data_IF_835225143423
#
_entry.id   IF_835225143423
#
_cell.length_a   1.000
_cell.length_b   1.000
_cell.length_c   1.000
_cell.angle_alpha   90.00
_cell.angle_beta   90.00
_cell.angle_gamma   90.00
#
_symmetry.space_group_name_H-M   'P 1'
#
loop_
_entity.id
_entity.type
_entity.pdbx_description
1 polymer ?
#
# COMPACT_ATOMS: atom_id res chain seq x y z
N UNK A 1 22.47 9.95 -19.86
CA UNK A 1 21.98 11.06 -19.73
C UNK A 1 21.32 11.85 -19.03
N UNK A 2 22.06 13.22 -19.61
CA UNK A 2 21.96 14.62 -18.76
C UNK A 2 20.73 14.68 -18.14
N UNK A 3 19.75 14.41 -17.21
CA UNK A 3 18.79 15.19 -16.71
C UNK A 3 18.63 16.43 -16.83
N UNK A 4 17.64 17.14 -17.81
CA UNK A 4 17.12 18.23 -17.82
C UNK A 4 16.86 18.62 -16.67
N UNK A 5 17.24 19.57 -15.98
CA UNK A 5 17.05 19.87 -14.66
C UNK A 5 15.69 20.68 -14.74
N UNK A 6 14.90 20.23 -14.39
CA UNK A 6 13.33 20.62 -14.10
C UNK A 6 13.35 22.26 -13.58
N UNK A 7 12.54 23.42 -14.41
CA UNK A 7 12.17 24.26 -13.90
C UNK A 7 11.73 24.14 -12.58
N UNK A 8 11.91 25.17 -11.44
CA UNK A 8 11.78 25.18 -9.88
C UNK A 8 9.84 25.16 -10.21
N UNK A 9 9.17 24.80 -9.08
CA UNK A 9 7.47 25.19 -9.04
C UNK A 9 7.20 25.43 -8.02
N UNK A 10 6.50 26.58 -7.94
CA UNK A 10 5.75 27.50 -6.64
C UNK A 10 4.30 27.30 -6.84
N UNK A 11 3.82 26.47 -5.76
CA UNK A 11 2.38 26.41 -5.18
C UNK A 11 2.32 27.52 -4.37
N UNK A 12 1.25 28.49 -4.84
CA UNK A 12 0.73 29.89 -3.92
C UNK A 12 -0.19 29.29 -3.35
N UNK A 13 -0.48 29.77 -1.81
CA UNK A 13 -2.15 30.08 -0.79
C UNK A 13 -3.04 28.47 -0.80
N UNK A 14 -2.09 27.12 -0.70
CA UNK A 14 -2.66 26.09 -1.11
C UNK A 14 -2.75 26.13 0.65
N UNK A 15 -4.38 25.34 1.06
CA UNK A 15 -3.82 24.75 2.69
C UNK A 15 -2.97 23.52 2.34
N UNK A 16 -2.50 23.13 3.21
CA UNK A 16 -1.57 22.61 3.18
C UNK A 16 -1.60 21.07 4.55
N UNK A 17 -1.51 19.73 3.92
CA UNK A 17 -1.47 18.76 4.49
C UNK A 17 -0.33 18.37 4.99
N UNK A 18 0.20 18.62 5.69
CA UNK A 18 2.03 18.32 6.20
C UNK A 18 2.30 16.69 6.88
N UNK A 19 0.91 16.18 6.40
CA UNK A 19 1.28 14.42 7.31
C UNK A 19 0.37 14.42 8.34
N UNK A 20 -0.02 15.04 9.15
CA UNK A 20 -0.77 15.10 10.40
C UNK A 20 -1.75 16.02 10.95
N UNK A 21 -1.53 17.43 10.05
CA UNK A 21 -2.97 18.23 10.34
C UNK A 21 -2.41 19.29 9.10
N UNK A 22 -3.97 19.82 8.58
CA UNK A 22 -4.26 20.58 7.73
C UNK A 22 -3.47 22.22 8.39
N UNK A 23 -2.10 22.74 7.31
CA UNK A 23 -2.12 24.13 7.60
C UNK A 23 -2.58 25.03 6.36
N UNK A 24 -3.39 26.21 6.77
CA UNK A 24 -4.00 27.14 6.17
C UNK A 24 -3.06 27.96 5.30
N UNK A 25 -3.07 28.47 4.10
CA UNK A 25 -2.88 29.12 3.10
C UNK A 25 -1.13 29.30 2.95
N UNK A 26 -0.37 28.24 2.71
CA UNK A 26 0.91 27.95 2.50
C UNK A 26 1.11 28.24 0.85
N UNK A 27 2.49 28.76 0.86
CA UNK A 27 2.82 28.69 -0.75
C UNK A 27 4.29 27.28 -0.18
N UNK A 28 4.65 26.61 -1.43
CA UNK A 28 5.25 25.70 -1.40
C UNK A 28 6.55 25.39 -2.64
N UNK A 29 7.47 25.66 -2.29
CA UNK A 29 8.53 25.75 -3.41
C UNK A 29 9.44 24.33 -3.44
N UNK A 30 8.84 23.99 -4.84
CA UNK A 30 9.85 22.67 -5.15
C UNK A 30 10.68 23.03 -5.99
N UNK A 31 12.14 22.05 -5.83
CA UNK A 31 13.01 22.86 -6.70
C UNK A 31 13.95 21.57 -6.89
N UNK A 32 14.34 21.00 -8.01
CA UNK A 32 14.32 19.72 -8.03
C UNK A 32 14.18 18.45 -7.23
N UNK A 33 14.33 17.77 -6.59
CA UNK A 33 13.95 16.76 -6.36
C UNK A 33 12.92 16.60 -5.14
N UNK A 34 13.40 18.20 -4.67
CA UNK A 34 12.94 18.51 -3.04
C UNK A 34 11.66 19.34 -2.90
N UNK A 35 11.64 19.46 -1.66
CA UNK A 35 11.06 20.70 -1.27
C UNK A 35 11.56 21.35 -0.58
N UNK A 36 12.17 22.25 -1.34
CA UNK A 36 13.00 23.38 -0.79
C UNK A 36 12.56 24.45 0.16
N UNK A 37 11.67 25.13 0.59
CA UNK A 37 11.01 26.05 0.95
C UNK A 37 9.04 25.68 1.38
N UNK A 38 8.42 26.09 2.38
CA UNK A 38 7.58 25.97 2.84
C UNK A 38 6.96 27.16 3.92
N UNK A 39 6.31 28.07 3.37
CA UNK A 39 5.80 29.15 3.70
C UNK A 39 4.94 30.28 3.57
N UNK A 40 4.76 31.50 3.77
CA UNK A 40 3.60 32.20 3.57
C UNK A 40 5.10 33.63 2.49
N UNK A 41 4.02 33.77 1.18
CA UNK A 41 4.81 34.94 0.43
C UNK A 41 6.31 34.22 -0.31
N UNK A 42 6.18 33.25 -0.46
CA UNK A 42 7.54 32.37 -1.18
C UNK A 42 8.26 33.59 -2.07
N UNK A 43 9.23 33.85 -2.71
CA UNK A 43 9.86 34.44 -3.47
C UNK A 43 9.77 33.53 -4.89
N UNK A 44 9.35 33.62 -6.37
CA UNK A 44 9.46 32.91 -7.18
C UNK A 44 11.16 32.99 -8.06
N UNK A 45 11.22 31.48 -7.53
CA UNK A 45 12.99 31.60 -8.54
C UNK A 45 12.82 32.13 -9.99
N UNK A 46 14.06 32.33 -10.38
CA UNK A 46 14.05 32.38 -11.68
C UNK A 46 13.52 31.28 -12.52
N UNK A 47 12.63 31.68 -13.61
CA UNK A 47 12.11 30.44 -14.23
C UNK A 47 11.03 30.09 -13.71
N UNK A 48 10.59 29.54 -12.23
CA UNK A 48 9.67 29.17 -11.92
C UNK A 48 8.15 28.92 -12.57
N UNK A 49 8.21 28.03 -12.42
CA UNK A 49 6.47 27.79 -12.88
C UNK A 49 5.45 27.90 -11.66
N UNK A 50 4.54 28.94 -11.66
CA UNK A 50 3.62 29.23 -10.76
C UNK A 50 2.56 28.82 -10.62
N UNK A 51 1.64 28.12 -9.51
CA UNK A 51 0.73 27.27 -9.68
C UNK A 51 -0.01 28.03 -9.13
N UNK A 52 -1.54 28.55 -8.91
CA UNK A 52 -2.26 28.73 -7.86
C UNK A 52 -2.91 27.44 -7.10
N UNK A 53 -2.32 28.07 -6.02
CA UNK A 53 -3.60 26.50 -5.00
C UNK A 53 -4.10 27.13 -4.23
N UNK A 54 -5.19 28.03 -4.31
CA UNK A 54 -6.35 28.71 -3.75
C UNK A 54 -7.53 28.09 -4.12
N UNK A 55 -7.68 27.80 -2.60
CA UNK A 55 -9.06 26.64 -2.57
C UNK A 55 -8.78 25.33 -3.14
N UNK A 56 -7.46 24.67 -2.84
CA UNK A 56 -6.97 23.57 -3.14
C UNK A 56 -6.11 23.11 -1.79
N UNK A 57 -6.20 21.96 -1.85
CA UNK A 57 -4.79 21.53 -1.06
C UNK A 57 -4.15 20.55 -0.75
N UNK A 58 -2.91 20.83 -0.76
CA UNK A 58 -1.60 20.20 -1.39
C UNK A 58 -1.10 19.30 0.01
N UNK A 59 -0.74 17.73 -0.69
CA UNK A 59 -0.73 16.38 0.05
C UNK A 59 0.67 15.88 -0.64
N UNK A 60 1.71 15.46 0.92
CA UNK A 60 2.12 14.32 0.53
C UNK A 60 1.84 13.23 -0.61
N UNK A 61 2.49 12.72 -1.15
CA UNK A 61 2.43 12.07 -2.14
C UNK A 61 1.81 10.33 -1.03
N UNK A 62 0.72 9.46 -1.64
CA UNK A 62 -0.01 8.57 -0.84
C UNK A 62 1.20 7.36 -0.48
N UNK A 63 1.13 6.87 0.09
CA UNK A 63 2.09 5.72 0.72
C UNK A 63 0.95 4.24 0.44
N UNK A 64 0.91 3.51 -0.41
CA UNK A 64 -0.35 1.89 0.06
C UNK A 64 1.17 1.05 0.52
N UNK A 65 0.57 0.55 1.70
CA UNK A 65 1.83 -0.34 2.64
C UNK A 65 1.25 -1.54 2.70
N UNK A 66 0.14 -1.89 1.53
CA UNK A 66 0.00 -3.72 1.21
C UNK A 66 0.23 -3.49 -0.22
N UNK A 67 1.01 -4.11 -1.28
CA UNK A 67 0.37 -4.59 -2.73
C UNK A 67 1.43 -5.60 -2.67
N UNK A 68 1.10 -6.10 -4.23
CA UNK A 68 2.01 -7.35 -4.69
C UNK A 68 2.05 -6.72 -6.54
N UNK A 69 3.11 -6.10 -6.39
CA UNK A 69 3.53 -5.79 -7.55
C UNK A 69 4.14 -6.41 -8.96
N UNK A 70 3.91 -6.75 -9.70
CA UNK A 70 4.67 -7.42 -10.80
C UNK A 70 5.34 -6.98 -11.89
N UNK A 71 4.65 -6.02 -12.77
CA UNK A 71 5.00 -5.16 -13.72
C UNK A 71 4.96 -3.40 -13.63
N UNK A 72 5.54 -3.24 -14.09
CA UNK A 72 5.24 -1.48 -14.21
C UNK A 72 4.36 -0.38 -14.98
N UNK A 73 3.55 -1.36 -15.15
CA UNK A 73 1.41 -1.08 -15.34
C UNK A 73 1.22 -0.37 -14.24
N UNK A 74 1.41 -1.16 -13.40
CA UNK A 74 0.63 -1.45 -11.79
C UNK A 74 1.81 -0.23 -11.02
N UNK A 75 3.04 0.67 -11.14
CA UNK A 75 3.33 1.65 -10.68
C UNK A 75 2.70 2.84 -11.19
N UNK A 76 2.73 2.59 -12.62
CA UNK A 76 2.17 3.70 -13.13
C UNK A 76 0.71 3.81 -12.90
N UNK A 77 -0.25 2.83 -12.68
CA UNK A 77 -1.63 3.50 -12.13
C UNK A 77 -1.83 3.83 -10.62
N UNK A 78 -0.92 3.24 -9.96
CA UNK A 78 -0.61 3.41 -8.68
C UNK A 78 -0.81 5.15 -8.60
N UNK A 79 0.71 5.40 -9.33
CA UNK A 79 1.16 6.81 -9.58
C UNK A 79 0.01 7.84 -10.08
N UNK A 80 -1.17 7.33 -11.39
CA UNK A 80 -2.39 8.24 -11.93
C UNK A 80 -3.08 8.31 -10.40
N UNK A 81 -3.38 7.80 -9.36
CA UNK A 81 -4.16 8.04 -8.08
C UNK A 81 -3.61 8.25 -7.01
N UNK A 82 -2.04 9.33 -7.43
CA UNK A 82 -1.77 9.55 -6.26
C UNK A 82 -0.95 9.12 -5.30
N UNK A 83 -0.63 7.67 -5.94
CA UNK A 83 -0.34 6.74 -4.56
C UNK A 83 1.24 6.80 -5.59
N UNK A 84 2.11 7.64 -4.63
CA UNK A 84 3.79 7.90 -5.25
C UNK A 84 4.67 6.64 -4.53
N UNK A 85 4.50 5.47 -3.81
CA UNK A 85 5.32 4.75 -2.83
C UNK A 85 4.81 3.99 -2.89
N UNK A 86 4.87 2.70 -3.27
CA UNK A 86 4.13 1.11 -2.91
C UNK A 86 5.22 0.57 -1.90
N UNK A 87 4.86 -0.26 -1.08
CA UNK A 87 5.43 -1.00 0.08
C UNK A 87 4.78 -2.55 -0.58
N UNK A 88 5.20 -3.46 -1.68
CA UNK A 88 5.45 -4.63 -2.17
C UNK A 88 5.57 -5.65 -0.96
N UNK A 89 4.54 -6.54 -0.69
CA UNK A 89 4.66 -7.88 0.22
C UNK A 89 4.89 -9.29 -0.49
N UNK A 90 5.11 -8.87 -1.48
CA UNK A 90 5.58 -10.53 -1.96
C UNK A 90 6.23 -10.96 -3.32
N UNK A 91 6.84 -11.24 -4.14
CA UNK A 91 7.05 -11.31 -4.96
C UNK A 91 8.33 -12.31 -5.54
N UNK A 92 8.84 -12.38 -6.91
CA UNK A 92 10.02 -12.87 -6.81
C UNK A 92 10.95 -11.69 -7.25
N UNK A 93 12.09 -12.46 -6.61
CA UNK A 93 13.64 -11.11 -6.20
C UNK A 93 14.11 -11.17 -7.57
N UNK A 94 13.83 -11.68 -8.66
CA UNK A 94 14.08 -11.12 -10.31
C UNK A 94 12.97 -9.77 -10.97
N UNK A 95 11.47 -10.33 -10.16
CA UNK A 95 10.22 -8.96 -10.44
C UNK A 95 10.99 -8.15 -9.47
N UNK A 96 10.74 -8.12 -8.10
CA UNK A 96 11.32 -6.98 -7.29
C UNK A 96 12.74 -5.55 -8.18
N UNK A 97 13.77 -6.73 -8.32
CA UNK A 97 14.78 -5.89 -8.92
C UNK A 97 14.55 -5.18 -10.09
N UNK A 98 13.74 -6.14 -11.36
CA UNK A 98 12.63 -4.85 -12.02
C UNK A 98 12.21 -4.03 -12.17
N UNK A 99 11.22 -4.38 -11.11
CA UNK A 99 10.58 -2.88 -10.54
C UNK A 99 10.77 -1.95 -9.48
N UNK A 100 12.02 -2.05 -9.10
CA UNK A 100 12.81 -1.40 -8.39
C UNK A 100 13.85 -0.53 -9.35
N UNK A 101 14.60 -1.03 -9.96
CA UNK A 101 15.55 -0.31 -10.84
C UNK A 101 14.97 0.50 -12.13
N UNK A 102 13.55 -0.02 -12.50
CA UNK A 102 12.41 0.83 -13.24
C UNK A 102 12.30 2.37 -12.68
N UNK A 103 11.58 2.27 -11.40
CA UNK A 103 11.25 3.17 -10.10
C UNK A 103 12.37 3.92 -10.10
N UNK A 104 13.58 3.76 -10.57
CA UNK A 104 14.73 4.85 -9.61
C UNK A 104 15.04 5.35 -11.11
N UNK A 105 14.72 4.59 -12.50
CA UNK A 105 15.27 5.49 -13.67
C UNK A 105 14.02 6.11 -14.45
N UNK A 106 12.74 6.18 -13.74
CA UNK A 106 11.69 7.18 -14.61
C UNK A 106 10.39 7.44 -13.26
N UNK A 107 10.58 8.65 -13.50
CA UNK A 107 9.62 9.73 -12.45
C UNK A 107 8.24 9.52 -12.87
N UNK A 108 7.72 8.85 -13.99
CA UNK A 108 6.21 8.50 -14.66
C UNK A 108 5.68 7.04 -13.70
N UNK A 109 6.59 6.59 -12.83
CA UNK A 109 6.22 5.54 -11.84
C UNK A 109 6.15 5.71 -10.37
N UNK A 110 5.26 5.21 -9.96
CA UNK A 110 5.44 5.42 -8.18
C UNK A 110 6.86 4.67 -8.00
N UNK A 111 7.50 5.20 -6.54
CA UNK A 111 8.54 4.33 -5.50
C UNK A 111 8.25 3.03 -5.26
N UNK A 112 8.98 1.58 -5.01
CA UNK A 112 8.45 0.48 -4.56
C UNK A 112 9.66 0.06 -3.57
N UNK A 113 8.82 -0.18 -2.33
CA UNK A 113 10.19 -0.94 -1.70
C UNK A 113 9.40 -2.77 -1.53
N UNK A 114 10.02 -3.46 -1.44
CA UNK A 114 10.11 -4.79 -1.21
C UNK A 114 10.20 -5.96 -0.52
N UNK A 115 9.23 -6.68 -0.37
CA UNK A 115 9.83 -7.75 0.62
C UNK A 115 10.63 -8.87 -0.24
N UNK A 116 10.67 -9.23 -1.24
CA UNK A 116 10.89 -10.02 -1.77
C UNK A 116 10.22 -11.94 -1.61
N UNK A 117 10.53 -12.71 -1.73
CA UNK A 117 9.87 -14.13 -1.28
C UNK A 117 9.62 -13.96 -0.26
N UNK A 118 8.52 -14.03 0.78
CA UNK A 118 7.68 -13.64 1.78
C UNK A 118 7.97 -15.41 2.31
N UNK A 119 8.36 -15.55 3.75
CA UNK A 119 8.12 -17.04 4.59
C UNK A 119 7.37 -17.62 5.18
N UNK A 120 7.22 -18.96 4.81
CA UNK A 120 6.23 -19.89 4.90
C UNK A 120 6.71 -20.84 4.93
N UNK A 121 6.13 -21.90 5.75
CA UNK A 121 6.10 -23.54 5.86
C UNK A 121 5.95 -24.08 4.69
N UNK A 122 6.75 -25.32 4.15
CA UNK A 122 6.85 -26.28 3.01
C UNK A 122 4.99 -26.44 3.08
N UNK A 123 4.70 -26.20 1.80
CA UNK A 123 2.73 -26.17 1.80
C UNK A 123 2.12 -25.18 2.55
N UNK A 124 2.32 -24.36 3.08
CA UNK A 124 2.29 -23.26 4.10
C UNK A 124 1.37 -22.09 3.03
N UNK A 125 0.57 -21.46 3.12
CA UNK A 125 0.43 -20.55 2.37
C UNK A 125 1.44 -19.60 2.13
N UNK A 126 1.47 -18.75 0.41
CA UNK A 126 0.68 -19.04 0.19
C UNK A 126 1.24 -20.48 -1.35
N UNK A 127 1.58 -21.62 -1.18
CA UNK A 127 2.06 -22.75 -2.11
C UNK A 127 0.72 -23.17 -2.51
N UNK A 128 -0.23 -23.02 -2.20
CA UNK A 128 -1.28 -23.26 -2.71
C UNK A 128 -1.24 -22.81 -4.55
N UNK A 129 -1.32 -21.62 -4.12
CA UNK A 129 -1.21 -20.69 -5.28
C UNK A 129 -0.50 -21.12 -6.66
N UNK A 130 1.03 -22.05 -6.34
CA UNK A 130 2.02 -22.56 -7.23
C UNK A 130 0.75 -24.03 -7.61
N UNK A 131 0.33 -24.51 -6.92
CA UNK A 131 -0.54 -25.54 -7.27
C UNK A 131 -1.27 -25.25 -8.17
N UNK A 132 -1.82 -24.28 -8.02
CA UNK A 132 -3.01 -23.44 -8.98
C UNK A 132 -2.44 -22.96 -10.34
N UNK A 133 -0.88 -23.19 -10.53
CA UNK A 133 -0.47 -22.32 -11.62
C UNK A 133 -0.11 -20.77 -11.78
N UNK A 134 -0.65 -20.33 -9.87
CA UNK A 134 -0.84 -18.69 -10.60
C UNK A 134 0.43 -18.09 -9.73
N UNK A 135 1.20 -18.64 -9.32
CA UNK A 135 2.70 -17.95 -8.80
C UNK A 135 3.82 -19.02 -9.13
N UNK A 136 5.29 -18.59 -9.30
CA UNK A 136 6.46 -19.66 -9.38
C UNK A 136 6.41 -20.35 -8.33
N UNK A 137 7.05 -21.64 -8.20
CA UNK A 137 7.94 -22.24 -6.92
C UNK A 137 8.56 -21.60 -6.28
N UNK A 138 8.81 -21.39 -4.93
CA UNK A 138 9.56 -20.21 -4.43
C UNK A 138 10.44 -20.72 -2.79
N UNK A 139 11.01 -20.63 -2.37
CA UNK A 139 12.49 -21.18 -1.28
C UNK A 139 10.92 -21.04 0.33
N UNK A 140 10.78 -22.37 0.78
CA UNK A 140 10.02 -22.56 2.35
C UNK A 140 11.11 -22.45 2.99
N UNK A 141 10.86 -22.19 4.46
CA UNK A 141 10.86 -22.60 5.96
C UNK A 141 10.85 -23.71 6.34
N UNK A 142 11.22 -24.99 6.75
CA UNK A 142 11.12 -25.91 7.40
C UNK A 142 11.24 -25.90 8.75
N UNK A 143 12.42 -25.13 9.57
CA UNK A 143 12.38 -24.82 10.81
C UNK A 143 13.54 -23.70 11.03
N UNK A 144 13.22 -23.29 12.45
CA UNK A 144 14.04 -22.52 13.04
C UNK A 144 15.98 -22.13 12.55
N UNK A 145 16.40 -23.62 12.50
CA UNK A 145 17.90 -23.37 11.89
C UNK A 145 17.83 -22.82 10.56
N UNK A 146 16.86 -22.95 9.71
CA UNK A 146 16.94 -22.62 8.20
C UNK A 146 17.10 -20.93 8.56
N UNK A 147 16.15 -20.39 9.46
CA UNK A 147 15.51 -18.60 9.16
C UNK A 147 17.04 -17.63 9.19
N UNK A 148 18.04 -17.80 9.55
CA UNK A 148 19.57 -17.21 9.52
C UNK A 148 19.75 -17.22 7.45
N UNK A 149 19.49 -17.91 7.06
CA UNK A 149 19.73 -18.69 6.18
C UNK A 149 19.00 -17.69 4.48
N UNK A 150 17.60 -18.11 5.19
CA UNK A 150 16.77 -17.66 4.37
C UNK A 150 16.72 -16.02 4.33
N UNK A 151 16.78 -15.33 5.78
CA UNK A 151 16.83 -13.94 5.87
C UNK A 151 17.80 -13.35 5.22
N UNK A 152 18.99 -13.86 5.11
CA UNK A 152 20.41 -13.09 4.74
C UNK A 152 20.10 -13.34 3.05
N UNK A 153 19.58 -14.69 2.09
CA UNK A 153 19.23 -14.40 1.04
C UNK A 153 17.99 -13.49 1.05
N UNK A 154 17.46 -13.27 1.39
CA UNK A 154 16.19 -12.15 1.45
C UNK A 154 17.16 -10.61 1.29
N UNK A 155 18.14 -10.38 2.39
CA UNK A 155 18.70 -9.52 2.07
C UNK A 155 19.41 -8.80 1.12
N UNK A 156 20.32 -10.06 0.20
CA UNK A 156 21.38 -10.61 -0.86
C UNK A 156 20.27 -9.81 -2.23
N UNK A 157 19.09 -10.36 -2.05
CA UNK A 157 17.77 -9.83 -3.39
C UNK A 157 17.66 -8.52 -2.94
N UNK A 158 17.83 -8.06 -2.26
CA UNK A 158 17.58 -6.43 -1.87
C UNK A 158 15.95 -6.47 -1.20
N UNK A 159 15.64 -6.74 -0.14
CA UNK A 159 14.31 -6.91 0.56
C UNK A 159 14.70 -5.63 1.42
N UNK A 160 13.17 -4.71 1.33
CA UNK A 160 13.08 -3.70 2.45
C UNK A 160 12.71 -4.16 4.18
N UNK A 161 12.29 -5.19 3.51
CA UNK A 161 11.04 -5.68 4.85
C UNK A 161 11.33 -7.21 4.44
N UNK A 162 10.86 -7.87 5.87
CA UNK A 162 10.88 -9.24 5.89
C UNK A 162 8.76 -9.45 5.50
N UNK A 163 8.47 -10.13 4.89
CA UNK A 163 7.10 -10.55 4.73
C UNK A 163 6.98 -12.14 5.53
N UNK A 164 6.16 -12.53 6.14
CA UNK A 164 5.99 -13.89 7.04
C UNK A 164 4.36 -14.40 7.00
N UNK A 165 4.10 -15.30 6.41
CA UNK A 165 3.04 -16.07 6.63
C UNK A 165 2.42 -16.64 7.66
N UNK A 166 1.15 -16.38 8.30
CA UNK A 166 0.64 -17.34 9.68
C UNK A 166 -0.60 -17.33 9.10
N UNK A 167 -0.77 -18.57 8.45
CA UNK A 167 -2.09 -18.69 7.57
C UNK A 167 -2.54 -20.05 7.94
N UNK A 168 -3.11 -20.46 8.66
CA UNK A 168 -3.32 -22.22 9.10
C UNK A 168 -4.56 -23.01 8.19
N UNK A 169 -5.08 -22.19 6.88
CA UNK A 169 -6.32 -22.39 6.10
C UNK A 169 -7.44 -22.25 6.64
N UNK A 170 -7.51 -21.87 8.21
CA UNK A 170 -9.22 -21.97 8.78
C UNK A 170 -9.63 -20.51 7.40
N UNK A 171 -9.31 -19.64 7.37
CA UNK A 171 -9.92 -18.30 6.82
C UNK A 171 -10.15 -18.75 5.46
N UNK A 172 -9.28 -19.98 4.68
CA UNK A 172 -9.17 -19.97 2.99
C UNK A 172 -10.12 -21.32 3.12
N UNK A 173 -10.50 -21.88 4.30
CA UNK A 173 -11.18 -23.40 3.97
C UNK A 173 -10.77 -24.47 4.01
N UNK A 174 -9.35 -24.74 3.54
CA UNK A 174 -8.26 -25.63 3.27
C UNK A 174 -7.02 -25.76 4.20
N UNK A 175 -7.05 -26.42 5.02
CA UNK A 175 -6.61 -26.92 6.03
C UNK A 175 -4.57 -26.71 5.37
N UNK A 176 -3.78 -25.79 6.05
CA UNK A 176 -2.41 -25.48 5.45
C UNK A 176 -1.52 -25.54 6.46
N UNK A 177 0.29 -26.02 6.75
CA UNK A 177 1.08 -26.30 7.15
C UNK A 177 1.22 -25.05 7.75
N UNK A 178 1.56 -24.83 9.15
CA UNK A 178 1.57 -23.54 10.21
C UNK A 178 3.89 -23.63 9.94
N UNK A 179 4.28 -22.85 10.03
CA UNK A 179 5.34 -22.41 10.39
C UNK A 179 5.30 -22.34 12.40
N UNK A 180 6.36 -22.98 13.15
CA UNK A 180 6.23 -23.12 14.74
C UNK A 180 6.33 -21.47 14.97
N UNK A 181 6.02 -21.62 16.50
CA UNK A 181 6.36 -20.22 16.73
C UNK A 181 7.74 -20.24 17.32
N UNK A 182 9.11 -20.73 17.52
CA UNK A 182 10.06 -20.85 17.26
C UNK A 182 10.57 -20.79 15.80
N UNK A 183 10.07 -21.26 14.80
CA UNK A 183 10.27 -20.43 13.45
C UNK A 183 10.46 -19.29 13.11
N UNK A 184 8.73 -18.65 13.61
CA UNK A 184 8.41 -17.48 13.27
C UNK A 184 9.26 -16.58 14.12
N UNK A 185 9.92 -16.62 15.35
CA UNK A 185 10.55 -16.29 16.02
C UNK A 185 12.18 -16.24 15.36
N UNK A 186 12.43 -16.74 15.27
CA UNK A 186 14.25 -17.19 14.36
C UNK A 186 14.19 -15.95 13.28
N UNK A 187 13.24 -16.28 12.33
CA UNK A 187 13.16 -15.24 11.26
C UNK A 187 12.57 -13.94 11.55
N UNK A 188 12.07 -13.69 12.43
CA UNK A 188 11.91 -12.03 13.06
C UNK A 188 13.07 -11.80 13.81
N UNK A 189 13.95 -12.56 14.46
CA UNK A 189 15.14 -11.86 15.21
C UNK A 189 16.32 -11.87 13.93
N UNK A 190 16.45 -12.66 13.01
CA UNK A 190 16.98 -12.91 11.77
C UNK A 190 16.57 -11.30 10.95
N UNK A 191 15.52 -10.76 10.71
CA UNK A 191 15.23 -9.68 10.16
C UNK A 191 15.85 -8.56 11.17
N UNK A 192 15.52 -8.47 12.06
CA UNK A 192 16.12 -7.20 13.55
C UNK A 192 17.57 -7.42 13.20
N UNK A 193 18.21 -8.00 13.27
CA UNK A 193 19.52 -8.15 13.16
C UNK A 193 20.03 -7.55 12.19
N UNK A 194 19.64 -7.44 10.79
CA UNK A 194 19.53 -6.72 9.50
C UNK A 194 19.15 -5.98 9.64
N UNK A 195 17.80 -5.38 10.66
CA UNK A 195 17.69 -4.08 10.41
C UNK A 195 16.46 -4.25 9.24
N UNK A 196 15.88 -4.99 8.80
CA UNK A 196 14.72 -4.99 8.03
C UNK A 196 13.29 -5.17 9.05
N UNK A 197 12.48 -4.88 9.38
CA UNK A 197 10.72 -4.67 9.23
C UNK A 197 10.14 -6.11 8.89
N UNK A 198 9.75 -6.49 9.97
CA UNK A 198 8.78 -7.68 9.94
C UNK A 198 6.94 -7.51 9.46
N UNK A 199 6.62 -8.12 8.26
CA UNK A 199 5.29 -7.81 8.72
C UNK A 199 4.49 -9.50 8.23
N UNK A 200 3.71 -9.55 9.16
CA UNK A 200 2.40 -11.28 9.18
C UNK A 200 1.75 -10.73 8.38
N UNK A 201 1.35 -11.63 7.38
CA UNK A 201 -0.52 -11.78 6.95
C UNK A 201 -0.90 -12.98 8.16
N UNK A 202 -2.40 -12.28 8.30
CA UNK A 202 -2.82 -13.30 9.58
C UNK A 202 -4.37 -12.65 8.99
N UNK A 203 -5.03 -13.59 8.83
CA UNK A 203 -6.46 -13.25 8.61
C UNK A 203 -7.22 -13.49 9.99
N UNK A 204 -6.92 -14.50 11.25
CA UNK A 204 -7.39 -14.71 12.30
C UNK A 204 -6.52 -14.19 13.29
N UNK A 205 -7.81 -14.45 14.72
CA UNK A 205 -7.06 -13.83 15.51
C UNK A 205 -6.11 -14.24 16.84
N UNK A 206 -6.23 -15.59 16.51
CA UNK A 206 -4.92 -16.80 16.32
C UNK A 206 -3.63 -16.28 16.01
N UNK A 207 -3.77 -16.76 14.65
CA UNK A 207 -2.97 -16.20 14.44
C UNK A 207 -2.03 -14.59 14.34
N UNK A 208 -2.77 -13.54 14.10
CA UNK A 208 -3.03 -12.47 14.65
C UNK A 208 -1.72 -12.75 16.24
N UNK A 209 -2.46 -13.05 17.20
CA UNK A 209 -1.68 -13.50 18.80
C UNK A 209 -0.48 -14.17 18.34
N UNK A 210 -0.30 -14.81 17.92
CA UNK A 210 0.73 -15.76 17.36
C UNK A 210 1.92 -14.57 16.81
N UNK A 211 1.85 -14.05 16.04
CA UNK A 211 2.28 -13.01 15.20
C UNK A 211 2.92 -12.21 16.31
N UNK A 212 2.35 -11.15 17.23
CA UNK A 212 2.43 -10.81 18.24
C UNK A 212 3.14 -11.42 19.50
N UNK A 213 2.94 -12.37 19.84
CA UNK A 213 3.86 -12.98 20.91
C UNK A 213 5.06 -13.77 20.48
N UNK A 214 5.21 -13.84 18.61
CA UNK A 214 6.64 -13.87 18.82
C UNK A 214 7.36 -12.33 18.33
N UNK A 215 7.20 -11.22 18.23
CA UNK A 215 7.84 -10.21 18.01
C UNK A 215 7.55 -9.44 16.71
N UNK A 216 6.26 -9.79 15.94
CA UNK A 216 6.23 -9.19 15.12
C UNK A 216 6.39 -7.40 14.91
N UNK A 217 6.89 -6.83 13.95
CA UNK A 217 6.82 -5.44 13.53
C UNK A 217 5.40 -5.28 13.60
N UNK A 218 4.39 -5.33 12.16
CA UNK A 218 3.24 -5.12 11.91
C UNK A 218 2.10 -6.45 11.14
N UNK A 219 1.41 -6.23 11.27
CA UNK A 219 0.21 -7.49 11.18
C UNK A 219 -0.16 -6.70 9.49
N UNK A 220 -0.14 -7.53 8.61
CA UNK A 220 -1.13 -7.59 7.45
C UNK A 220 -2.45 -8.68 7.31
N UNK A 221 -3.06 -8.75 7.61
CA UNK A 221 -4.43 -8.30 7.42
C UNK A 221 -5.32 -7.78 8.97
N UNK A 222 -6.04 -6.97 8.96
CA UNK A 222 -6.75 -7.00 10.51
C UNK A 222 -7.29 -8.32 10.47
N UNK A 223 -7.77 -8.93 12.01
CA UNK A 223 -8.17 -10.16 12.23
C UNK A 223 -9.33 -9.99 11.76
N UNK A 224 -10.27 -11.33 11.16
CA UNK A 224 -11.74 -10.86 10.37
C UNK A 224 -12.41 -12.02 10.73
N UNK A 225 -12.21 -12.94 11.78
CA UNK A 225 -12.85 -13.95 12.03
C UNK A 225 -14.06 -14.44 13.12
N UNK A 226 -13.82 -13.29 13.65
CA UNK A 226 -14.85 -12.81 14.48
C UNK A 226 -14.68 -11.54 15.07
N UNK A 227 -15.34 -11.28 16.15
CA UNK A 227 -15.09 -9.66 17.24
C UNK A 227 -14.16 -9.39 17.79
N UNK A 228 -14.12 -8.29 17.65
CA UNK A 228 -12.53 -8.32 18.28
C UNK A 228 -12.37 -8.17 19.55
N UNK A 229 -11.03 -9.10 19.35
CA UNK A 229 -10.68 -9.36 21.31
C UNK A 229 -9.86 -8.51 21.74
N UNK A 230 -10.47 -7.65 22.92
CA UNK A 230 -9.23 -6.52 23.70
C UNK A 230 -8.22 -7.28 24.02
N UNK A 231 -8.35 -8.45 24.59
CA UNK A 231 -6.48 -9.13 24.90
C UNK A 231 -5.78 -8.56 23.73
N UNK A 232 -5.72 -9.17 22.23
CA UNK A 232 -5.48 -8.78 21.36
C UNK A 232 -4.90 -7.46 21.01
N UNK A 233 -5.97 -6.75 21.57
CA UNK A 233 -5.53 -5.38 20.70
C UNK A 233 -4.58 -4.75 21.78
N UNK A 234 -4.71 -4.97 23.01
CA UNK A 234 -3.71 -4.72 24.54
C UNK A 234 -2.56 -4.98 23.82
N UNK A 235 -2.29 -6.23 23.32
CA UNK A 235 -1.03 -6.74 23.33
C UNK A 235 -0.41 -6.29 22.11
N UNK A 236 -1.63 -6.11 21.09
CA UNK A 236 -0.46 -5.36 19.86
C UNK A 236 -0.13 -4.08 20.03
N UNK A 237 -1.06 -2.78 20.92
CA UNK A 237 -0.26 -1.57 21.88
C UNK A 237 0.72 -1.77 22.54
N UNK A 238 0.91 -2.86 23.10
CA UNK A 238 1.93 -3.11 24.56
C UNK A 238 3.41 -3.50 23.34
N UNK A 239 3.31 -4.20 22.47
CA UNK A 239 3.94 -4.30 21.74
C UNK A 239 4.66 -3.50 20.55
N UNK A 240 4.30 -2.41 20.59
CA UNK A 240 4.15 -1.90 19.55
C UNK A 240 4.40 -1.69 18.19
N UNK A 241 2.78 -2.95 17.93
CA UNK A 241 2.43 -3.31 16.46
C UNK A 241 2.07 -2.34 15.26
N UNK A 242 2.21 -2.08 14.41
CA UNK A 242 1.36 -1.04 13.38
C UNK A 242 0.34 -2.66 12.70
N UNK A 243 -0.50 -1.78 12.31
CA UNK A 243 -1.89 -2.66 11.47
C UNK A 243 -1.92 -2.16 10.07
N UNK A 244 -1.44 -2.66 9.20
CA UNK A 244 -2.12 -2.64 7.49
C UNK A 244 -3.38 -3.25 7.49
N UNK A 245 -4.93 -2.86 7.49
CA UNK A 245 -5.92 -3.69 7.82
C UNK A 245 -6.49 -3.90 6.30
N UNK A 246 -6.27 -3.63 5.25
CA UNK A 246 -6.64 -3.82 3.62
C UNK A 246 -8.32 -4.19 3.46
N UNK A 247 -9.15 -3.18 4.27
CA UNK A 247 -10.18 -3.60 4.14
C UNK A 247 -10.98 -3.58 2.82
N UNK A 248 -10.53 -3.10 1.56
CA UNK A 248 -10.51 -3.22 0.35
C UNK A 248 -10.76 -4.33 -0.29
N UNK A 249 -9.82 -5.32 -0.10
CA UNK A 249 -9.53 -6.76 -0.38
C UNK A 249 -10.28 -7.41 0.11
N UNK A 250 -10.58 -7.42 1.64
CA UNK A 250 -11.14 -8.23 2.21
C UNK A 250 -12.72 -8.12 1.92
N UNK A 251 -12.91 -6.56 1.55
CA UNK A 251 -14.80 -6.14 1.19
C UNK A 251 -15.04 -6.51 -0.03
N UNK A 252 -13.79 -6.53 -0.90
CA UNK A 252 -13.93 -7.04 -2.73
C UNK A 252 -14.00 -8.45 -2.43
N UNK A 253 -13.42 -9.40 -1.76
CA UNK A 253 -13.62 -10.60 -1.60
C UNK A 253 -14.44 -11.79 -1.18
N UNK A 254 -15.52 -10.76 -0.17
CA UNK A 254 -16.74 -11.31 0.90
C UNK A 254 -18.00 -10.90 0.50
N UNK A 255 -17.83 -9.05 0.03
CA UNK A 255 -19.50 -9.26 0.37
C UNK A 255 -19.55 -7.92 -1.57
N UNK A 256 -19.57 -6.86 -1.05
CA UNK A 256 -20.06 -5.57 -2.54
C UNK A 256 -18.77 -4.84 -2.78
N UNK A 257 -17.67 -5.32 -3.51
CA UNK A 257 -16.74 -4.22 -4.02
C UNK A 257 -17.07 -2.78 -3.68
N UNK A 258 -15.66 -1.96 -3.00
CA UNK A 258 -15.72 -0.39 -3.25
C UNK A 258 -15.18 -0.57 -4.45
N UNK A 259 -14.89 -0.72 -5.22
CA UNK A 259 -14.50 -0.84 -6.88
C UNK A 259 -15.62 -0.46 -7.80
N UNK A 260 -16.50 -1.19 -7.58
CA UNK A 260 -17.88 -0.74 -8.16
C UNK A 260 -18.06 0.69 -8.35
N UNK A 261 -18.34 1.61 -7.02
CA UNK A 261 -18.31 3.19 -7.09
C UNK A 261 -17.07 3.54 -7.55
N UNK A 262 -15.79 2.90 -6.92
CA UNK A 262 -14.75 3.67 -7.66
C UNK A 262 -14.53 3.98 -9.31
N UNK A 263 -15.44 2.57 -10.24
CA UNK A 263 -14.81 2.49 -11.22
C UNK A 263 -16.24 3.44 -11.85
N UNK A 264 -16.91 3.86 -11.26
CA UNK A 264 -18.48 4.96 -11.90
C UNK A 264 -17.96 6.18 -11.85
N UNK A 265 -16.93 6.71 -10.65
CA UNK A 265 -16.48 7.89 -10.23
C UNK A 265 -16.18 8.53 -11.55
N UNK A 266 -16.27 9.76 -11.91
CA UNK A 266 -16.12 10.27 -13.59
C UNK A 266 -14.79 10.86 -13.22
N UNK A 267 -14.13 11.35 -11.75
CA UNK A 267 -12.77 11.76 -11.34
C UNK A 267 -11.50 10.40 -11.55
N UNK A 268 -12.27 9.10 -11.52
CA UNK A 268 -11.29 8.45 -11.26
C UNK A 268 -11.15 7.22 -12.70
N UNK A 269 -12.64 6.73 -13.66
CA UNK A 269 -12.49 6.18 -14.01
C UNK A 269 -11.94 6.44 -15.61
N UNK A 270 -11.47 7.91 -16.04
CA UNK A 270 -10.71 7.99 -17.39
C UNK A 270 -9.38 7.78 -16.99
N UNK A 271 -8.88 7.49 -15.69
CA UNK A 271 -7.09 6.74 -15.72
C UNK A 271 -7.29 5.46 -15.25
N UNK A 272 -8.33 4.44 -15.10
CA UNK A 272 -8.70 3.43 -14.34
C UNK A 272 -7.65 2.61 -15.89
N UNK A 273 -7.24 1.47 -15.67
CA UNK A 273 -6.94 0.40 -16.28
C UNK A 273 -8.44 -0.13 -16.99
N UNK A 274 -8.19 0.02 -18.58
CA UNK A 274 -9.29 -0.63 -19.53
C UNK A 274 -9.55 -2.33 -19.40
N UNK A 275 -8.45 -2.88 -18.92
CA UNK A 275 -8.59 -5.06 -18.44
C UNK A 275 -9.10 -4.57 -17.06
N UNK A 276 -8.56 -3.90 -16.47
CA UNK A 276 -8.97 -4.17 -15.21
C UNK A 276 -10.64 -3.67 -14.66
N UNK A 277 -11.16 -2.54 -15.20
CA UNK A 277 -12.47 -2.38 -16.19
C UNK A 277 -13.35 -3.43 -16.52
N UNK A 278 -12.56 -4.19 -17.77
CA UNK A 278 -13.36 -5.39 -18.19
C UNK A 278 -13.32 -6.45 -16.76
N UNK A 279 -12.71 -6.55 -16.46
CA UNK A 279 -12.55 -8.07 -15.31
C UNK A 279 -13.35 -7.59 -14.50
N UNK A 280 -13.60 -6.19 -13.82
CA UNK A 280 -14.70 -5.54 -12.61
C UNK A 280 -15.97 -6.30 -13.67
N UNK A 281 -16.68 -5.63 -14.53
CA UNK A 281 -17.71 -6.19 -14.95
C UNK A 281 -18.15 -7.44 -15.05
N UNK A 282 -16.85 -8.62 -15.37
CA UNK A 282 -17.01 -9.97 -15.12
C UNK A 282 -17.25 -10.55 -13.76
N UNK A 283 -16.62 -9.48 -12.59
CA UNK A 283 -16.79 -9.84 -11.27
C UNK A 283 -18.15 -9.69 -10.88
N UNK A 284 -18.77 -8.41 -11.80
CA UNK A 284 -20.02 -8.33 -11.32
C UNK A 284 -21.21 -9.34 -11.50
N UNK A 285 -20.94 -9.29 -12.80
CA UNK A 285 -22.15 -10.91 -12.94
C UNK A 285 -21.61 -12.45 -12.45
N UNK A 286 -20.57 -12.34 -11.88
CA UNK A 286 -20.60 -13.65 -10.95
C UNK A 286 -20.65 -13.79 -9.35
N UNK A 287 -21.56 -15.29 -8.61
CA UNK A 287 -22.48 -14.82 -8.19
C UNK A 287 -21.14 -14.97 -6.99
N UNK A 288 -21.34 -14.17 -5.54
CA UNK A 288 -20.59 -13.84 -4.75
C UNK A 288 -19.73 -15.81 -4.10
N UNK A 289 -20.33 -16.54 -4.43
CA UNK A 289 -20.39 -17.56 -4.03
C UNK A 289 -19.26 -18.86 -4.60
N UNK A 290 -19.25 -17.96 -5.60
CA UNK A 290 -18.44 -18.79 -6.88
C UNK A 290 -16.86 -17.81 -7.19
N UNK A 291 -17.05 -16.33 -5.97
CA UNK A 291 -15.82 -16.07 -5.95
C UNK A 291 -14.51 -16.74 -5.28
N UNK A 292 -13.06 -16.78 -5.58
CA UNK A 292 -12.22 -17.00 -4.95
C UNK A 292 -11.96 -16.28 -3.93
N UNK A 293 -12.40 -16.69 -2.35
CA UNK A 293 -11.91 -15.82 -1.49
C UNK A 293 -11.80 -16.44 -0.09
N UNK A 294 -11.10 -15.52 1.42
CA UNK A 294 -11.80 -16.12 2.32
C UNK A 294 -12.54 -16.99 2.76
N UNK A 295 -13.15 -17.84 3.53
CA UNK A 295 -14.27 -18.07 4.37
C UNK A 295 -14.13 -18.08 5.85
N UNK A 296 -15.57 -17.59 6.19
CA UNK A 296 -15.38 -17.28 7.74
C UNK A 296 -14.80 -16.14 8.09
N UNK A 297 -14.65 -14.95 7.11
CA UNK A 297 -14.13 -14.10 7.77
C UNK A 297 -15.36 -12.46 7.33
N UNK A 298 -15.18 -11.56 7.89
CA UNK A 298 -16.21 -10.88 8.10
C UNK A 298 -15.58 -9.10 8.02
N UNK A 299 -15.38 -8.73 6.35
CA UNK A 299 -14.69 -7.01 6.71
C UNK A 299 -15.10 -6.09 8.12
N UNK A 300 -16.09 -6.33 8.50
CA UNK A 300 -17.15 -5.49 9.61
C UNK A 300 -16.34 -5.82 10.82
N UNK A 301 -15.39 -7.05 11.20
CA UNK A 301 -14.91 -7.56 11.93
C UNK A 301 -13.25 -7.04 12.27
N UNK A 302 -13.03 -7.12 10.72
CA UNK A 302 -11.41 -6.42 10.55
C UNK A 302 -11.50 -4.80 10.78
N UNK A 303 -12.69 -3.90 10.08
CA UNK A 303 -13.00 -2.88 10.47
C UNK A 303 -13.46 -2.41 11.77
N UNK A 304 -13.26 -3.30 12.86
CA UNK A 304 -14.22 -2.71 14.38
C UNK A 304 -12.66 -3.18 14.91
N UNK A 305 -12.25 -4.17 14.27
CA UNK A 305 -10.64 -4.60 15.22
C UNK A 305 -9.57 -3.01 14.55
N UNK A 306 -9.24 -2.98 13.61
CA UNK A 306 -8.73 -1.53 13.11
C UNK A 306 -8.74 -0.48 13.88
N UNK A 307 -10.40 -0.08 14.06
CA UNK A 307 -10.18 1.04 14.88
C UNK A 307 -10.28 1.03 16.38
N UNK A 308 -10.59 -0.13 17.11
CA UNK A 308 -10.62 -0.59 18.23
C UNK A 308 -8.63 -0.29 18.60
N UNK A 309 -7.71 -1.16 17.65
CA UNK A 309 -6.45 -0.63 17.59
C UNK A 309 -6.39 0.50 17.41
N UNK A 310 -6.21 0.98 16.45
CA UNK A 310 -6.26 3.03 16.53
C UNK A 310 -6.17 3.59 17.56
N UNK A 311 -7.87 3.39 18.30
CA UNK A 311 -8.19 4.35 19.51
C UNK A 311 -6.94 3.70 20.87
N UNK A 312 -6.51 3.00 20.36
CA UNK A 312 -5.57 2.25 21.92
C UNK A 312 -4.41 2.55 21.42
N UNK A 313 -3.91 3.23 19.94
CA UNK A 313 -2.69 3.76 19.68
C UNK A 313 -1.64 3.35 18.87
N UNK A 314 -2.37 1.97 18.64
CA UNK A 314 -1.58 1.25 17.46
C UNK A 314 -1.53 1.81 15.89
N UNK A 315 -0.60 2.05 15.76
CA UNK A 315 -0.08 2.98 14.36
C UNK A 315 -1.09 2.15 13.33
N UNK A 316 -1.95 2.85 12.33
CA UNK A 316 -2.95 2.38 11.36
C UNK A 316 -2.13 2.64 10.09
N UNK A 317 -2.27 1.81 8.93
CA UNK A 317 -1.07 2.43 7.85
C UNK A 317 -2.50 1.86 6.85
N UNK A 318 -2.66 2.71 5.98
CA UNK A 318 -3.84 2.34 4.63
C UNK A 318 -2.48 1.37 3.77
N UNK A 319 -3.34 0.52 2.80
CA UNK A 319 -2.97 -0.80 2.56
C UNK A 319 -3.82 -1.12 1.60
N UNK A 320 -3.71 -1.40 0.53
CA UNK A 320 -5.31 -2.36 -0.53
C UNK A 320 -4.75 -3.82 -0.37
N UNK A 321 -3.72 -4.54 -0.53
CA UNK A 321 -3.38 -5.75 -0.86
C UNK A 321 -3.84 -5.84 -2.59
N UNK A 322 -3.29 -4.81 -2.98
CA UNK A 322 -3.89 -4.50 -4.81
C UNK A 322 -2.23 -5.55 -5.48
N UNK A 323 -3.39 -6.53 -6.75
CA UNK A 323 -2.79 -7.38 -7.13
C UNK A 323 -2.72 -7.46 -8.19
N UNK A 324 -4.19 -6.65 -8.50
CA UNK A 324 -4.27 -5.82 -10.59
C UNK A 324 -4.20 -7.50 -11.30
N UNK A 325 -4.90 -8.26 -10.79
CA UNK A 325 -4.97 -9.66 -11.93
C UNK A 325 -6.43 -10.55 -11.57
N UNK A 326 -7.27 -10.98 -12.24
CA UNK A 326 -7.43 -12.62 -12.77
C UNK A 326 -8.63 -13.06 -11.48
N UNK A 327 -9.56 -12.19 -11.77
CA UNK A 327 -10.98 -12.54 -10.54
C UNK A 327 -10.91 -11.74 -9.56
N UNK A 328 -9.54 -10.95 -9.21
CA UNK A 328 -9.55 -10.22 -7.92
C UNK A 328 -9.96 -8.37 -8.13
N UNK A 329 -11.01 -8.51 -7.75
CA UNK A 329 -11.66 -6.79 -7.60
C UNK A 329 -10.42 -5.75 -7.42
N UNK A 330 -9.38 -5.91 -6.34
CA UNK A 330 -9.20 -5.44 -5.96
C UNK A 330 -7.43 -4.65 -6.96
N UNK A 331 -7.20 -3.52 -7.45
CA UNK A 331 -6.25 -3.12 -7.81
C UNK A 331 -5.34 -1.82 -7.50
N UNK A 332 -3.98 -1.85 -8.17
CA UNK A 332 -2.91 -0.89 -7.79
C UNK A 332 -3.96 0.73 -8.09
N UNK A 333 -3.69 1.64 -7.18
CA UNK A 333 -3.87 3.24 -7.46
C UNK A 333 -5.68 3.16 -7.11
N UNK A 334 -6.61 2.88 -7.83
CA UNK A 334 -7.79 3.33 -7.65
C UNK A 334 -8.16 2.30 -6.50
N UNK A 335 -8.21 1.33 -5.95
CA UNK A 335 -8.64 0.65 -4.71
C UNK A 335 -8.44 1.59 -3.67
N UNK A 336 -6.96 1.87 -3.53
CA UNK A 336 -6.52 2.80 -2.73
C UNK A 336 -7.76 3.76 -2.20
N UNK A 337 -8.10 4.76 -3.10
CA UNK A 337 -9.50 6.06 -2.76
C UNK A 337 -10.71 4.79 -1.87
N UNK A 338 -10.89 3.71 -2.40
CA UNK A 338 -11.80 2.91 -1.40
C UNK A 338 -11.09 2.29 -0.35
N UNK A 339 -10.44 1.40 0.13
CA UNK A 339 -9.64 1.75 1.70
C UNK A 339 -9.61 2.86 2.20
N UNK A 340 -9.64 4.11 2.18
CA UNK A 340 -9.45 4.94 2.53
C UNK A 340 -10.72 5.61 2.84
N UNK A 341 -11.46 5.31 2.01
CA UNK A 341 -13.25 5.69 2.34
C UNK A 341 -13.83 4.80 3.25
N UNK A 342 -13.14 3.27 3.35
CA UNK A 342 -13.60 2.04 4.47
C UNK A 342 -13.07 2.70 5.55
N UNK A 343 -11.48 3.09 5.79
CA UNK A 343 -11.64 3.32 6.91
C UNK A 343 -12.13 4.88 7.64
N UNK A 344 -12.54 5.39 6.85
CA UNK A 344 -13.79 6.46 7.62
C UNK A 344 -14.90 6.20 8.00
N UNK A 345 -15.27 5.02 7.00
CA UNK A 345 -16.52 4.77 7.00
C UNK A 345 -16.48 3.55 8.61
N UNK A 346 -15.24 3.27 9.04
CA UNK A 346 -14.97 2.22 10.27
C UNK A 346 -14.92 3.10 11.31
N UNK A 347 -14.82 4.57 11.02
CA UNK A 347 -14.86 5.70 12.16
C UNK A 347 -13.67 6.73 12.28
N UNK A 348 -12.65 6.26 11.48
CA UNK A 348 -11.43 7.34 11.38
C UNK A 348 -12.12 8.47 10.60
N UNK A 349 -11.69 10.03 11.05
CA UNK A 349 -11.60 11.11 10.97
C UNK A 349 -10.78 11.07 9.48
N UNK A 350 -11.65 11.47 8.37
CA UNK A 350 -10.67 12.03 6.98
C UNK A 350 -9.13 12.43 7.21
N UNK A 351 -9.36 13.39 8.38
CA UNK A 351 -7.51 13.69 8.70
C UNK A 351 -6.59 12.48 9.27
N UNK A 352 -7.57 11.37 10.03
CA UNK A 352 -6.79 10.90 10.61
C UNK A 352 -6.56 9.48 9.35
N UNK A 353 -7.19 9.21 8.67
CA UNK A 353 -6.94 8.32 7.07
C UNK A 353 -5.79 8.65 6.54
N UNK A 354 -5.75 9.96 5.76
CA UNK A 354 -5.06 10.71 5.55
C UNK A 354 -3.43 10.71 6.25
N UNK A 355 -3.51 10.55 7.43
CA UNK A 355 -2.46 10.43 8.16
C UNK A 355 -1.83 9.05 7.86
N UNK A 356 -2.96 7.82 8.12
CA UNK A 356 -2.67 6.51 7.74
C UNK A 356 -1.98 5.77 6.14
N UNK A 357 -1.93 7.41 5.55
CA UNK A 357 -1.92 7.52 4.10
C UNK A 357 -0.45 7.97 3.46
N UNK A 358 -0.24 8.79 4.53
CA UNK A 358 0.97 9.40 4.12
C UNK A 358 2.36 8.93 5.11
N UNK A 359 2.28 9.97 6.70
CA UNK A 359 3.40 9.77 7.95
C UNK A 359 3.74 8.87 8.38
N UNK A 360 2.18 8.04 8.83
CA UNK A 360 2.33 6.44 9.48
C UNK A 360 3.46 5.35 8.63
N UNK A 361 2.92 5.31 7.43
CA UNK A 361 3.49 4.21 6.87
C UNK A 361 4.65 4.45 6.59
N UNK A 362 5.33 6.10 6.23
CA UNK A 362 6.94 6.18 6.16
C UNK A 362 7.23 6.01 7.18
N UNK A 363 7.04 6.48 8.85
CA UNK A 363 7.27 6.36 9.93
C UNK A 363 7.82 4.74 10.35
N UNK A 364 6.72 3.77 10.30
CA UNK A 364 6.40 2.70 10.20
C UNK A 364 7.58 1.57 9.28
N UNK A 365 7.84 2.27 8.68
CA UNK A 365 8.62 1.44 7.03
C UNK A 365 10.53 2.24 7.25
N UNK A 366 10.05 3.55 8.25
CA UNK A 366 11.63 4.53 8.12
C UNK A 366 11.90 4.75 6.84
N UNK A 367 11.01 5.39 6.20
CA UNK A 367 11.29 6.50 4.35
C UNK A 367 11.14 7.82 5.41
N UNK A 368 12.78 8.36 5.85
CA UNK A 368 12.63 9.23 6.35
C UNK A 368 12.55 10.66 5.49
N UNK A 369 12.57 10.18 3.85
CA UNK A 369 12.83 11.11 3.01
C UNK A 369 11.38 11.57 2.63
N UNK A 370 10.40 11.45 3.04
CA UNK A 370 8.86 11.36 2.35
C UNK A 370 7.67 11.43 3.44
N UNK A 371 6.51 11.11 3.05
CA UNK A 371 5.32 10.85 3.91
C UNK A 371 4.61 12.39 4.52
N UNK A 372 5.53 13.30 4.56
CA UNK A 372 5.44 14.91 5.00
C UNK A 372 5.87 16.02 4.20
N UNK A 373 5.17 17.01 4.21
CA UNK A 373 5.57 18.43 3.55
C UNK A 373 5.91 18.95 4.40
N UNK A 374 7.98 19.31 3.94
CA UNK A 374 8.62 19.79 5.11
C UNK A 374 10.07 20.46 4.00
N UNK A 375 10.55 21.49 4.58
CA UNK A 375 11.46 21.40 3.66
C UNK A 375 13.25 20.50 3.89
N UNK A 376 13.69 19.89 2.61
CA UNK A 376 14.61 18.98 2.55
C UNK A 376 13.59 17.78 2.21
N UNK A 377 12.50 17.45 2.42
CA UNK A 377 11.88 16.41 2.35
C UNK A 377 11.67 16.16 0.39
N UNK A 378 11.42 15.10 0.23
CA UNK A 378 11.58 14.72 -1.74
C UNK A 378 10.05 14.99 -1.70
N UNK A 379 10.14 15.86 -3.10
CA UNK A 379 8.76 16.41 -3.44
C UNK A 379 7.60 15.08 -4.43
N UNK A 380 7.51 14.42 -3.44
CA UNK A 380 6.64 13.64 -3.93
C UNK A 380 5.19 13.89 -3.23
N UNK A 381 4.34 14.55 -4.05
CA UNK A 381 3.32 15.34 -3.53
C UNK A 381 1.82 15.28 -4.62
N UNK A 382 0.80 15.90 -4.06
CA UNK A 382 -0.85 16.06 -5.03
C UNK A 382 -1.03 17.11 -4.43
N UNK A 383 -1.81 17.90 -5.83
CA UNK A 383 -2.63 18.91 -5.09
C UNK A 383 -3.98 18.78 -5.60
N UNK A 384 -5.35 18.43 -4.65
CA UNK A 384 -6.30 18.35 -5.17
C UNK A 384 -6.75 19.56 -4.93
N UNK A 385 -8.55 19.32 -5.67
CA UNK A 385 -9.56 20.27 -5.55
C UNK A 385 -10.41 20.23 -4.08
N UNK A 386 -10.48 20.33 -3.24
CA UNK A 386 -11.23 21.00 -1.71
C UNK A 386 -10.19 20.48 -0.96
N UNK A 387 -11.25 19.96 0.33
CA UNK A 387 -10.75 19.60 1.50
C UNK A 387 -10.88 18.05 1.90
N UNK A 388 -9.87 17.25 1.73
CA UNK A 388 -9.89 16.33 1.82
C UNK A 388 -9.74 15.64 3.58
N UNK A 389 -9.50 16.08 4.51
CA UNK A 389 -9.48 16.46 5.91
C UNK A 389 -10.65 16.82 6.28
N UNK A 390 -11.37 17.00 5.40
CA UNK A 390 -13.33 16.84 6.40
C UNK A 390 -14.11 16.03 4.97
N UNK A 391 -13.68 15.93 3.83
CA UNK A 391 -14.23 14.90 2.83
C UNK A 391 -13.11 14.09 2.21
N UNK A 392 -12.82 12.58 2.73
CA UNK A 392 -11.57 12.00 2.04
C UNK A 392 -11.94 11.69 0.61
N UNK A 393 -12.94 11.48 -0.24
CA UNK A 393 -13.42 11.86 -1.51
C UNK A 393 -12.91 12.60 -2.48
N UNK A 394 -12.27 13.84 -1.67
CA UNK A 394 -11.77 15.19 -2.13
C UNK A 394 -10.75 14.76 -2.99
N UNK A 395 -9.74 13.69 -2.37
CA UNK A 395 -8.22 13.25 -2.86
C UNK A 395 -8.88 12.55 -4.41
N UNK A 396 -9.69 12.22 -4.56
CA UNK A 396 -10.13 11.89 -6.40
C UNK A 396 -10.11 13.10 -7.05
N UNK A 397 -10.42 14.33 -6.39
CA UNK A 397 -10.18 15.67 -7.51
C UNK A 397 -8.53 16.16 -7.77
N UNK A 398 -7.41 15.09 -8.21
CA UNK A 398 -6.38 15.54 -8.39
C UNK A 398 -6.12 16.29 -9.84
N UNK A 399 -5.60 17.25 -9.30
CA UNK A 399 -5.11 18.47 -10.80
C UNK A 399 -4.01 18.72 -10.97
N UNK A 400 -2.83 18.16 -9.46
CA UNK A 400 -1.78 17.89 -10.09
C UNK A 400 -0.72 17.35 -8.99
N UNK A 401 -0.13 16.62 -10.06
CA UNK A 401 1.04 15.31 -9.33
C UNK A 401 2.61 15.46 -9.61
N UNK A 402 3.41 15.40 -8.41
CA UNK A 402 4.68 15.23 -8.90
C UNK A 402 5.70 14.39 -8.33
N UNK A 403 6.19 13.57 -8.96
CA UNK A 403 6.94 12.37 -7.92
C UNK A 403 8.45 13.07 -8.81
N UNK A 404 9.25 12.43 -7.22
CA UNK A 404 10.48 13.53 -7.40
C UNK A 404 10.90 14.92 -7.53
N UNK A 405 9.68 15.76 -7.18
CA UNK A 405 9.65 16.93 -8.09
C UNK A 405 9.00 17.38 -9.67
N UNK A 406 9.28 15.90 -10.18
CA UNK A 406 9.16 16.20 -11.54
C UNK A 406 7.56 15.86 -11.62
N UNK A 407 6.72 16.80 -12.41
CA UNK A 407 5.31 16.95 -12.58
C UNK A 407 4.92 15.88 -13.59
N UNK A 408 3.89 15.46 -13.10
CA UNK A 408 3.63 13.89 -13.56
C UNK A 408 2.15 14.19 -14.57
N UNK A 409 2.23 13.90 -15.61
CA UNK A 409 1.23 13.75 -16.59
C UNK A 409 0.39 13.14 -16.34
N UNK A 410 -1.05 13.52 -15.76
CA UNK A 410 -2.24 12.46 -15.74
C UNK A 410 -3.20 12.32 -16.94
N UNK A 411 -2.51 11.23 -17.88
CA UNK A 411 -2.80 10.58 -19.27
C UNK A 411 -3.70 8.90 -19.07
N UNK A 412 -5.17 9.17 -19.82
CA UNK A 412 -5.63 8.00 -19.46
C UNK A 412 -4.89 6.99 -20.44
N UNK A 413 -4.36 5.24 -20.01
CA UNK A 413 -3.95 4.44 -19.83
C UNK A 413 -4.44 3.91 -21.79
N UNK A 414 -3.40 3.69 -22.04
CA UNK A 414 -3.67 3.53 -23.82
C UNK A 414 -4.19 2.02 -23.17
N UNK A 415 -4.83 1.39 -24.31
CA UNK A 415 -5.09 0.10 -24.31
C UNK A 415 -4.20 -1.05 -24.82
N UNK A 416 -3.57 -1.26 -24.53
CA UNK A 416 -2.35 -2.50 -24.04
C UNK A 416 -3.12 -3.58 -25.53
N UNK A 417 -3.12 -3.63 -26.75
CA UNK A 417 -3.65 -4.48 -26.99
C UNK A 417 -2.11 -6.15 -26.64
N UNK A 418 -2.74 -6.98 -26.31
CA UNK A 418 -2.31 -8.08 -26.05
C UNK A 418 -2.35 -8.78 -26.91
N UNK A 419 -1.15 -8.63 -27.65
CA UNK A 419 -0.96 -10.31 -28.53
C UNK A 419 -0.30 -11.09 -27.68
N UNK A 420 -1.15 -11.82 -27.36
CA UNK A 420 -1.25 -13.61 -27.00
C UNK A 420 -0.82 -14.38 -28.26
N UNK A 421 0.65 -14.62 -28.81
CA UNK A 421 0.88 -15.47 -29.45
C UNK A 421 0.78 -17.00 -28.78
N UNK A 422 -0.41 -17.42 -28.83
CA UNK A 422 -0.22 -18.61 -28.49
C UNK A 422 0.87 -19.29 -29.80
N UNK A 423 1.61 -19.60 -29.37
CA UNK A 423 2.91 -20.89 -29.85
C UNK A 423 2.19 -21.91 -29.87
N UNK A 424 1.29 -22.47 -31.08
CA UNK A 424 1.01 -23.88 -31.02
C UNK A 424 2.57 -24.47 -31.08
#
# INVERSE_FOLDING_TARGET
MTTQATSPTLIRQAAVFDGSRLVAAQDVLIDGPLIAAVGAHLEASAGATVLDGAGRTLLPGLIDAHTHTTDTTQLRQALLFGITTELDMGGSAGTARRMRAAANERDDLADVRVATTGATAPGGHPCQLVELGMIEPFPTVAGPDEADAFVAARVAEGADHLKIFIEDGTAIGKPLPLMSPQTVTALIRAAHERGLRTVAHTLTRDAARQAIDCGIDGLAHAPADGPSDPALIEAAAAGGVFVVPTLTALTGMTTTPAEYELADDPRLHPYADPQWLADLDEIRTTAPAQRIGPIGVDPRHAADAALRMYQLGVPLLAGTDGTGGHGHPTTHGISYHGELALLVAAGLTPAQALTAATAAPADAFGLTDRGRIAPGLRADLLLVDGDPTRDVTALRSITALWRNGTPVERTAPRAVQTQYQIQE
#
